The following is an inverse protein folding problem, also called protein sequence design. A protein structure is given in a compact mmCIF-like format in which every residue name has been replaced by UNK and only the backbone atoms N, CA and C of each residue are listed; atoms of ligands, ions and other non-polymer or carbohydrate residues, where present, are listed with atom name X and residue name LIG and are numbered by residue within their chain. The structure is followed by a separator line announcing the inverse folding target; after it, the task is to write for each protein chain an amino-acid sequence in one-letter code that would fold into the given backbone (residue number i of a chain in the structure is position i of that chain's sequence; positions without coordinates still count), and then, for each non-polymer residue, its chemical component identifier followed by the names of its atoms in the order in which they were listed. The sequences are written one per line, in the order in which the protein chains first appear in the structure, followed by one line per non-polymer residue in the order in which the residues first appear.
data_IF_614750099951
#
_entry.id   IF_614750099951
#
_cell.length_a   1.000
_cell.length_b   1.000
_cell.length_c   1.000
_cell.angle_alpha   90.00
_cell.angle_beta   90.00
_cell.angle_gamma   90.00
#
_symmetry.space_group_name_H-M   'P 1'
#
loop_
_entity.id
_entity.type
_entity.pdbx_description
1 polymer ?
#
# COMPACT_ATOMS: atom_id res chain seq x y z
N UNK A 1 1.00 -7.47 -5.24
CA UNK A 1 -0.28 -7.19 -4.17
C UNK A 1 -0.98 -8.47 -4.90
N UNK A 2 -1.57 -9.20 -4.22
CA UNK A 2 -2.68 -10.04 -4.84
C UNK A 2 -3.01 -10.59 -6.33
N UNK A 3 -1.62 -10.82 -6.70
CA UNK A 3 -1.36 -10.71 -8.32
C UNK A 3 -2.01 -12.00 -8.88
N UNK A 4 -1.63 -13.07 -8.11
CA UNK A 4 -2.29 -14.83 -8.28
C UNK A 4 -3.61 -14.74 -7.97
N UNK A 5 -3.90 -14.54 -7.48
CA UNK A 5 -5.74 -14.31 -7.11
C UNK A 5 -6.48 -13.48 -8.03
N UNK A 6 -5.91 -12.15 -7.98
CA UNK A 6 -6.43 -11.47 -9.41
C UNK A 6 -6.91 -11.95 -10.83
N UNK A 7 -5.37 -12.68 -11.10
CA UNK A 7 -5.58 -13.11 -12.48
C UNK A 7 -6.52 -14.13 -12.41
N UNK A 8 -6.68 -15.10 -11.37
CA UNK A 8 -7.34 -16.41 -11.34
C UNK A 8 -8.67 -15.84 -11.86
N UNK A 9 -9.12 -14.80 -10.89
CA UNK A 9 -10.35 -14.29 -10.52
C UNK A 9 -11.11 -13.65 -11.70
N UNK A 10 -10.01 -12.55 -12.39
CA UNK A 10 -10.48 -11.82 -13.81
C UNK A 10 -10.45 -12.51 -14.48
N UNK A 11 -9.90 -13.94 -14.79
CA UNK A 11 -9.98 -15.06 -15.36
C UNK A 11 -11.21 -15.91 -15.83
N UNK A 12 -11.95 -15.80 -14.48
CA UNK A 12 -13.07 -16.86 -14.49
C UNK A 12 -14.34 -15.41 -15.03
N UNK A 13 -14.31 -14.30 -14.44
CA UNK A 13 -14.72 -13.15 -14.71
C UNK A 13 -15.13 -12.68 -15.72
N UNK A 14 -14.25 -12.52 -16.87
CA UNK A 14 -14.13 -12.20 -18.01
C UNK A 14 -14.75 -13.19 -18.82
N UNK A 15 -14.43 -14.20 -18.59
CA UNK A 15 -15.48 -15.66 -19.26
C UNK A 15 -16.99 -15.53 -19.02
N UNK A 16 -17.42 -14.71 -18.09
CA UNK A 16 -18.82 -14.42 -17.78
C UNK A 16 -19.01 -13.27 -18.79
N UNK A 17 -18.15 -12.35 -18.63
CA UNK A 17 -18.80 -10.92 -19.65
C UNK A 17 -18.50 -11.21 -20.60
N UNK A 18 -18.48 -12.15 -21.53
CA UNK A 18 -18.03 -12.32 -22.86
C UNK A 18 -19.41 -13.31 -23.39
N UNK A 19 -20.07 -13.53 -22.25
CA UNK A 19 -21.31 -14.19 -22.45
C UNK A 19 -22.45 -13.22 -22.60
N UNK A 20 -23.39 -13.10 -23.36
CA UNK A 20 -24.69 -12.70 -23.75
C UNK A 20 -25.96 -13.17 -22.43
N UNK A 21 -25.58 -14.05 -22.95
CA UNK A 21 -26.42 -14.71 -21.82
C UNK A 21 -26.13 -15.93 -21.03
N UNK A 22 -26.60 -15.82 -19.79
CA UNK A 22 -26.17 -16.85 -18.96
C UNK A 22 -27.20 -17.56 -18.13
N UNK A 23 -26.61 -19.00 -17.65
CA UNK A 23 -27.77 -19.90 -17.09
C UNK A 23 -27.13 -20.13 -15.65
N UNK A 24 -28.19 -20.53 -15.01
CA UNK A 24 -27.72 -20.88 -13.59
C UNK A 24 -26.90 -21.67 -13.45
N UNK A 25 -26.14 -22.56 -14.55
CA UNK A 25 -25.23 -23.36 -14.71
C UNK A 25 -23.98 -22.57 -14.59
N UNK A 26 -24.04 -21.56 -15.55
CA UNK A 26 -22.56 -21.20 -15.97
C UNK A 26 -22.26 -20.29 -14.48
N UNK A 27 -23.47 -19.91 -14.14
CA UNK A 27 -23.30 -18.97 -12.68
C UNK A 27 -22.21 -19.69 -11.56
N UNK A 28 -23.15 -21.18 -11.51
CA UNK A 28 -23.04 -22.17 -10.60
C UNK A 28 -21.29 -22.64 -11.05
N UNK A 29 -21.05 -22.99 -11.66
CA UNK A 29 -19.65 -23.22 -12.38
C UNK A 29 -18.30 -22.36 -11.93
N UNK A 30 -19.00 -20.93 -12.41
CA UNK A 30 -18.23 -19.77 -12.31
C UNK A 30 -17.68 -19.78 -10.46
N UNK A 31 -18.68 -19.70 -10.10
CA UNK A 31 -18.38 -19.67 -8.13
C UNK A 31 -17.58 -20.62 -7.76
N UNK A 32 -18.09 -21.87 -8.37
CA UNK A 32 -17.01 -23.32 -8.10
C UNK A 32 -15.72 -22.98 -7.98
N UNK A 33 -15.16 -22.25 -9.21
CA UNK A 33 -14.28 -21.80 -9.57
C UNK A 33 -13.49 -20.85 -8.64
N UNK A 34 -14.29 -20.01 -8.53
CA UNK A 34 -13.70 -18.85 -7.49
C UNK A 34 -13.22 -19.28 -6.30
N UNK A 35 -14.56 -20.13 -6.20
CA UNK A 35 -14.77 -20.27 -4.59
C UNK A 35 -12.69 -21.23 -4.23
N UNK A 36 -12.49 -22.42 -5.27
CA UNK A 36 -11.13 -22.84 -5.66
C UNK A 36 -10.37 -21.84 -5.17
N UNK A 37 -10.01 -20.69 -5.95
CA UNK A 37 -8.96 -19.60 -5.97
C UNK A 37 -9.09 -18.97 -5.26
N UNK A 38 -10.33 -18.49 -4.15
CA UNK A 38 -10.02 -18.27 -2.55
C UNK A 38 -9.31 -18.93 -1.76
N UNK A 39 -9.86 -20.63 -1.91
CA UNK A 39 -9.34 -21.19 -1.28
C UNK A 39 -7.66 -21.77 -1.22
N UNK A 40 -7.15 -21.57 -2.86
CA UNK A 40 -5.77 -21.79 -3.39
C UNK A 40 -4.99 -20.07 -2.78
N UNK A 41 -5.61 -19.28 -2.37
CA UNK A 41 -5.12 -18.00 -1.87
C UNK A 41 -5.12 -18.05 -0.46
N UNK A 42 -5.64 -18.86 0.36
CA UNK A 42 -5.31 -19.19 1.31
C UNK A 42 -6.71 -18.28 2.19
N UNK A 43 -7.88 -17.88 1.63
CA UNK A 43 -8.89 -17.38 2.28
C UNK A 43 -9.32 -18.63 3.53
N UNK A 44 -9.84 -17.91 5.06
CA UNK A 44 -10.85 -18.74 5.47
C UNK A 44 -11.81 -19.77 4.71
N UNK A 45 -11.70 -21.48 5.26
CA UNK A 45 -13.49 -22.02 4.23
C UNK A 45 -14.74 -21.81 4.77
N UNK A 46 -14.70 -21.12 6.28
CA UNK A 46 -15.88 -20.60 6.16
C UNK A 46 -15.88 -19.13 5.85
N UNK A 47 -15.16 -18.24 5.70
CA UNK A 47 -15.38 -17.28 5.08
C UNK A 47 -15.76 -17.40 3.50
N UNK A 48 -14.97 -18.45 3.00
CA UNK A 48 -14.97 -18.65 1.52
C UNK A 48 -16.41 -19.17 1.43
N UNK A 49 -17.12 -20.23 2.03
CA UNK A 49 -18.76 -20.63 2.03
C UNK A 49 -19.33 -19.44 2.13
N UNK A 50 -19.85 -18.91 3.10
CA UNK A 50 -20.63 -17.57 2.97
C UNK A 50 -20.12 -16.85 1.85
N UNK A 51 -18.88 -16.54 1.36
CA UNK A 51 -19.08 -15.91 0.10
C UNK A 51 -19.80 -16.18 -1.34
N UNK A 52 -19.89 -17.42 -1.51
CA UNK A 52 -20.07 -18.24 -2.50
C UNK A 52 -21.58 -18.42 -2.06
N UNK A 53 -22.26 -18.62 -1.05
CA UNK A 53 -23.91 -18.31 -0.82
C UNK A 53 -24.22 -17.56 -1.28
N UNK A 54 -23.72 -16.48 -0.45
CA UNK A 54 -24.65 -14.93 -0.81
C UNK A 54 -24.44 -14.33 -2.02
N UNK A 55 -23.28 -14.64 -2.83
CA UNK A 55 -23.18 -14.56 -3.93
C UNK A 55 -24.20 -15.32 -5.03
N UNK A 56 -24.43 -16.39 -4.39
CA UNK A 56 -25.19 -17.43 -5.34
C UNK A 56 -26.84 -16.97 -5.22
N UNK A 57 -27.36 -16.77 -4.10
CA UNK A 57 -28.47 -16.35 -3.90
C UNK A 57 -29.03 -14.99 -4.22
N UNK A 58 -28.31 -13.64 -4.42
CA UNK A 58 -28.30 -12.72 -4.82
C UNK A 58 -28.15 -12.61 -6.40
N UNK A 59 -27.41 -13.63 -7.35
CA UNK A 59 -27.22 -13.67 -8.74
C UNK A 59 -28.36 -13.84 -8.89
N UNK A 60 -29.10 -15.55 -8.43
CA UNK A 60 -30.59 -15.70 -8.52
C UNK A 60 -31.78 -15.12 -8.79
N UNK A 61 -32.09 -13.86 -8.53
CA UNK A 61 -32.17 -12.34 -7.91
C UNK A 61 -32.18 -12.19 -9.04
N UNK A 62 -30.95 -11.52 -9.22
CA UNK A 62 -30.42 -10.54 -10.35
C UNK A 62 -30.87 -10.56 -11.89
N UNK A 63 -30.80 -12.08 -11.92
CA UNK A 63 -30.63 -12.42 -13.57
C UNK A 63 -31.70 -11.72 -14.38
N UNK A 64 -32.76 -11.39 -13.58
CA UNK A 64 -34.33 -10.94 -13.79
C UNK A 64 -34.42 -9.40 -14.18
N UNK A 65 -33.56 -8.72 -14.00
CA UNK A 65 -33.27 -7.28 -14.52
C UNK A 65 -32.76 -7.18 -16.16
N UNK A 66 -33.48 -6.84 -17.05
CA UNK A 66 -33.07 -6.77 -18.05
C UNK A 66 -32.31 -5.39 -18.56
N UNK A 67 -32.12 -4.35 -17.72
CA UNK A 67 -31.21 -3.14 -18.46
C UNK A 67 -29.61 -3.25 -18.32
N UNK A 68 -28.89 -4.53 -17.56
CA UNK A 68 -27.62 -4.34 -18.05
C UNK A 68 -27.18 -6.13 -18.53
N UNK A 69 -26.28 -6.41 -19.14
CA UNK A 69 -25.74 -7.56 -19.25
C UNK A 69 -25.69 -8.76 -17.72
N UNK A 70 -26.26 -10.00 -17.72
CA UNK A 70 -26.20 -10.93 -16.53
C UNK A 70 -24.72 -10.87 -16.10
N UNK A 71 -23.50 -10.91 -17.21
CA UNK A 71 -22.87 -11.07 -16.76
C UNK A 71 -21.89 -9.66 -16.08
N UNK A 72 -22.11 -8.94 -16.56
CA UNK A 72 -21.80 -7.67 -15.77
C UNK A 72 -22.77 -7.65 -14.09
N UNK A 73 -23.94 -8.12 -14.31
CA UNK A 73 -24.00 -8.09 -12.59
C UNK A 73 -23.95 -8.90 -12.09
N UNK A 74 -23.50 -10.29 -12.55
CA UNK A 74 -22.62 -10.97 -11.50
C UNK A 74 -21.26 -10.73 -11.29
N UNK A 75 -20.33 -10.26 -12.25
CA UNK A 75 -19.53 -9.55 -11.88
C UNK A 75 -19.22 -8.20 -10.91
N UNK A 76 -20.38 -7.25 -11.10
CA UNK A 76 -21.20 -6.29 -10.15
C UNK A 76 -21.26 -7.00 -8.43
N UNK A 77 -21.60 -8.25 -8.31
CA UNK A 77 -22.22 -8.59 -7.15
C UNK A 77 -20.98 -9.42 -6.44
N UNK A 78 -20.03 -9.43 -7.56
CA UNK A 78 -18.66 -10.21 -6.76
C UNK A 78 -17.94 -9.52 -6.09
N UNK A 79 -18.21 -8.02 -7.06
CA UNK A 79 -17.08 -7.07 -6.29
C UNK A 79 -17.99 -6.90 -5.52
N UNK A 80 -19.11 -6.40 -4.93
CA UNK A 80 -19.62 -5.71 -4.13
C UNK A 80 -19.38 -6.77 -2.58
N UNK A 81 -19.23 -8.08 -2.94
CA UNK A 81 -19.13 -9.14 -1.71
C UNK A 81 -17.56 -8.96 -1.39
N UNK A 82 -16.88 -8.81 -2.51
CA UNK A 82 -15.40 -8.82 -2.18
C UNK A 82 -15.40 -7.48 -1.28
N UNK A 83 -16.03 -6.34 -1.54
CA UNK A 83 -15.73 -5.53 -0.59
C UNK A 83 -16.08 -5.56 0.60
N UNK A 84 -17.44 -6.31 1.04
CA UNK A 84 -18.32 -6.64 2.46
C UNK A 84 -17.21 -7.49 3.17
N UNK A 85 -16.46 -8.71 2.39
CA UNK A 85 -15.40 -9.51 3.39
C UNK A 85 -14.29 -8.53 3.52
N UNK A 86 -13.96 -7.48 3.25
CA UNK A 86 -13.19 -6.95 3.43
C UNK A 86 -13.41 -5.64 4.30
N UNK A 87 -14.54 -5.40 4.40
CA UNK A 87 -15.26 -4.92 5.61
C UNK A 87 -16.13 -3.94 5.13
N UNK A 88 -16.84 -3.93 3.89
CA UNK A 88 -17.58 -3.30 3.35
C UNK A 88 -17.39 -1.17 3.44
N UNK A 89 -16.65 -0.77 4.23
CA UNK A 89 -16.61 0.56 4.47
C UNK A 89 -15.18 0.74 4.86
N UNK A 90 -14.71 1.97 4.30
CA UNK A 90 -13.47 2.64 5.20
C UNK A 90 -13.51 2.89 6.65
N UNK A 91 -12.35 2.27 7.33
CA UNK A 91 -12.51 2.41 8.73
C UNK A 91 -11.22 3.58 9.04
N UNK A 92 -11.55 4.84 9.96
CA UNK A 92 -10.70 5.77 9.99
C UNK A 92 -9.75 5.09 11.96
N UNK A 93 -9.09 6.31 11.67
CA UNK A 93 -9.04 5.98 12.92
C UNK A 93 -9.36 6.89 14.34
N UNK A 94 -9.61 6.21 15.98
CA UNK A 94 -10.38 7.35 16.62
C UNK A 94 -9.50 7.89 17.48
N UNK A 95 -9.64 9.35 17.86
CA UNK A 95 -9.22 10.05 18.18
C UNK A 95 -10.08 11.17 19.06
N UNK A 96 -9.29 11.27 20.36
CA UNK A 96 -9.86 11.51 22.11
C UNK A 96 -9.97 12.99 21.51
N UNK A 97 -11.02 13.14 21.63
CA UNK A 97 -11.43 15.16 21.96
C UNK A 97 -10.74 15.53 23.26
N UNK A 98 -10.06 14.54 24.22
CA UNK A 98 -9.71 15.49 25.45
C UNK A 98 -8.16 14.72 25.83
N UNK A 99 -7.18 15.22 25.62
CA UNK A 99 -6.13 14.92 26.24
C UNK A 99 -5.34 14.04 24.63
N UNK A 100 -4.31 13.46 25.02
CA UNK A 100 -3.76 12.79 23.86
C UNK A 100 -4.56 11.43 23.45
N UNK A 101 -4.62 11.01 22.29
CA UNK A 101 -5.20 9.80 21.76
C UNK A 101 -3.84 8.89 22.06
N UNK A 102 -4.39 7.77 22.69
CA UNK A 102 -3.50 6.78 23.03
C UNK A 102 -3.54 5.58 21.41
N UNK A 103 -2.76 5.33 21.38
CA UNK A 103 -3.01 4.16 19.84
C UNK A 103 -2.16 2.88 20.30
N UNK A 104 -2.17 1.61 21.08
CA UNK A 104 -1.16 0.26 21.04
C UNK A 104 -1.62 -0.04 20.08
N UNK A 105 -0.10 -0.22 19.60
CA UNK A 105 0.41 -1.60 18.53
C UNK A 105 0.69 -2.69 19.25
N UNK A 106 -0.13 -4.03 18.51
CA UNK A 106 0.23 -5.18 19.64
C UNK A 106 0.34 -6.34 18.44
N UNK A 107 0.77 -7.15 18.48
CA UNK A 107 1.21 -8.68 17.77
C UNK A 107 2.25 -9.10 17.77
N UNK A 108 2.69 -10.16 17.26
CA UNK A 108 3.69 -11.11 17.68
C UNK A 108 5.18 -10.66 17.05
N UNK A 109 6.60 -11.08 17.35
CA UNK A 109 7.51 -10.83 17.23
C UNK A 109 7.47 -10.48 15.12
N UNK A 110 8.15 -9.98 14.80
CA UNK A 110 9.04 -9.36 13.43
C UNK A 110 7.58 -9.28 12.23
N UNK A 111 6.89 -9.16 12.87
CA UNK A 111 5.23 -8.72 12.33
C UNK A 111 5.03 -7.57 12.19
N UNK A 112 6.43 -6.37 12.33
CA UNK A 112 6.42 -5.16 11.56
C UNK A 112 6.08 -4.02 12.90
N UNK A 113 5.71 -4.13 14.16
CA UNK A 113 5.65 -3.66 14.75
C UNK A 113 5.71 -1.86 15.05
N UNK A 114 7.31 -2.09 15.24
CA UNK A 114 8.45 -0.94 15.24
C UNK A 114 8.82 -0.14 14.30
N UNK A 115 8.18 -0.70 13.40
CA UNK A 115 8.00 0.13 11.35
C UNK A 115 7.22 0.47 11.22
N UNK A 116 5.60 -0.05 11.62
CA UNK A 116 4.64 0.17 11.50
C UNK A 116 4.37 1.57 12.65
N UNK A 117 4.79 1.39 13.65
CA UNK A 117 5.08 2.89 14.43
C UNK A 117 5.32 4.01 14.20
N UNK A 118 6.67 3.98 13.26
CA UNK A 118 7.23 5.18 13.13
C UNK A 118 6.60 5.74 11.73
N UNK A 119 5.77 4.50 10.34
CA UNK A 119 5.32 5.25 9.47
C UNK A 119 3.42 5.57 9.53
N UNK A 120 3.16 5.22 10.48
CA UNK A 120 1.62 5.86 11.13
C UNK A 120 1.93 6.99 11.97
N UNK A 121 3.24 7.35 12.67
CA UNK A 121 3.59 8.70 13.21
C UNK A 121 3.81 9.70 12.40
N UNK A 122 4.97 9.36 10.85
CA UNK A 122 5.30 10.01 9.82
C UNK A 122 3.76 10.31 9.32
N UNK A 123 2.61 9.67 9.12
CA UNK A 123 1.69 10.16 8.25
C UNK A 123 0.79 10.87 9.17
N UNK A 124 0.51 10.65 10.59
CA UNK A 124 0.11 11.35 11.12
C UNK A 124 0.58 13.37 11.39
N UNK A 125 1.99 12.60 11.62
CA UNK A 125 2.67 14.12 11.62
C UNK A 125 2.18 15.05 10.30
N UNK A 126 1.63 14.53 8.89
CA UNK A 126 1.45 15.39 8.00
C UNK A 126 0.20 15.96 7.91
N UNK A 127 -0.57 15.24 8.61
CA UNK A 127 -2.01 14.72 9.15
C UNK A 127 -2.36 15.72 10.47
N UNK A 128 -1.03 16.62 10.62
CA UNK A 128 -1.18 17.96 11.72
C UNK A 128 -1.17 17.55 13.11
N UNK A 129 -1.77 15.84 13.40
CA UNK A 129 -2.02 15.30 14.73
C UNK A 129 -0.79 15.29 15.76
N UNK A 130 -0.11 16.21 15.63
CA UNK A 130 1.35 16.00 16.38
C UNK A 130 1.76 14.74 17.16
N UNK A 131 1.86 13.57 16.64
CA UNK A 131 2.64 12.38 17.18
C UNK A 131 3.82 12.50 18.06
N UNK A 132 3.35 11.52 18.93
CA UNK A 132 4.68 11.43 19.77
C UNK A 132 4.94 9.53 19.80
N UNK A 133 5.94 8.78 19.85
CA UNK A 133 6.04 7.11 19.65
C UNK A 133 6.67 7.30 21.53
N UNK A 134 6.38 5.89 21.56
CA UNK A 134 7.03 5.76 22.97
C UNK A 134 7.23 3.68 22.74
N UNK A 135 8.63 3.20 23.23
CA UNK A 135 9.06 2.49 23.54
C UNK A 135 9.25 1.62 24.38
N UNK A 136 7.47 0.75 24.27
CA UNK A 136 6.59 -0.03 25.42
C UNK A 136 7.66 -1.65 25.55
N UNK A 137 8.53 -2.03 24.61
CA UNK A 137 9.17 -3.16 24.22
C UNK A 137 10.14 -3.31 25.17
N UNK A 138 10.49 -2.97 26.68
CA UNK A 138 11.53 -3.20 27.57
C UNK A 138 12.40 -4.66 27.59
N UNK A 139 11.56 -5.86 27.07
CA UNK A 139 12.57 -6.47 27.46
C UNK A 139 13.63 -6.93 25.57
N UNK A 140 13.56 -5.94 25.18
CA UNK A 140 15.06 -5.93 23.63
C UNK A 140 15.42 -4.64 23.78
N UNK A 141 16.25 -4.39 24.84
CA UNK A 141 17.21 -2.64 24.45
C UNK A 141 17.66 -2.46 22.79
N UNK A 142 17.78 -3.25 22.22
CA UNK A 142 18.15 -2.71 20.91
C UNK A 142 16.30 -2.09 19.93
N UNK A 143 15.41 -2.33 20.44
CA UNK A 143 14.07 -2.17 20.18
C UNK A 143 13.78 -0.67 20.61
N UNK A 144 14.16 -0.45 21.47
CA UNK A 144 13.79 1.28 21.87
C UNK A 144 14.92 1.87 21.29
N UNK A 145 16.01 1.65 21.10
CA UNK A 145 16.69 2.63 20.25
C UNK A 145 16.95 2.55 18.62
N UNK A 146 16.10 1.07 18.28
CA UNK A 146 15.61 1.37 17.07
C UNK A 146 14.27 2.08 16.68
N UNK A 147 13.45 2.59 17.56
CA UNK A 147 12.35 3.20 17.44
C UNK A 147 13.13 4.50 17.56
N UNK A 148 13.90 5.01 18.31
CA UNK A 148 14.61 6.53 18.85
C UNK A 148 15.19 6.99 17.07
N UNK A 149 15.55 6.00 16.15
CA UNK A 149 16.41 6.10 15.45
C UNK A 149 15.06 5.91 14.16
N UNK A 150 14.64 5.51 14.47
CA UNK A 150 12.74 5.62 12.82
C UNK A 150 12.62 6.63 13.62
N UNK A 151 12.35 7.68 14.81
CA UNK A 151 11.64 8.73 15.35
C UNK A 151 12.54 9.90 14.45
N UNK A 152 13.65 10.06 14.68
CA UNK A 152 14.84 11.16 14.09
C UNK A 152 14.91 10.94 12.35
N UNK A 153 14.53 9.70 11.85
CA UNK A 153 14.34 9.76 10.23
C UNK A 153 13.05 10.56 10.33
N UNK A 154 11.77 10.60 10.55
CA UNK A 154 10.58 10.62 10.44
C UNK A 154 10.54 11.88 11.43
N UNK A 155 10.97 12.43 12.10
CA UNK A 155 11.52 13.72 13.16
C UNK A 155 9.71 13.70 13.90
N UNK A 156 9.96 12.49 14.74
CA UNK A 156 8.89 12.68 15.61
C UNK A 156 9.16 11.89 16.89
N UNK A 157 9.02 13.10 18.14
CA UNK A 157 9.61 12.41 19.64
C UNK A 157 9.58 10.80 19.85
N UNK A 158 9.93 10.59 20.60
CA UNK A 158 10.43 9.13 21.43
C UNK A 158 9.90 9.13 22.84
N UNK A 159 9.51 8.87 23.57
CA UNK A 159 9.24 9.13 24.66
C UNK A 159 9.19 7.91 25.84
N UNK A 160 9.88 7.98 27.31
CA UNK A 160 10.58 9.57 27.53
C UNK A 160 11.96 9.68 26.76
N UNK A 161 12.29 10.95 26.74
CA UNK A 161 13.54 11.17 25.89
C UNK A 161 14.89 11.00 26.98
N UNK A 162 14.46 11.04 28.23
CA UNK A 162 15.72 10.16 29.20
C UNK A 162 14.94 9.20 29.62
N UNK A 163 16.11 8.04 28.92
CA UNK A 163 16.25 7.12 29.99
C UNK A 163 15.78 5.68 29.89
N UNK A 164 15.28 4.94 29.13
CA UNK A 164 14.99 3.47 29.52
C UNK A 164 16.17 2.55 30.38
N UNK A 165 16.75 3.36 30.83
CA UNK A 165 17.57 3.33 32.29
C UNK A 165 16.79 3.02 33.95
N UNK A 166 15.44 2.87 33.84
CA UNK A 166 14.87 2.85 35.49
C UNK A 166 15.02 1.01 34.99
N UNK A 167 15.31 0.75 36.07
CA UNK A 167 15.38 -1.02 36.19
C UNK A 167 13.52 -1.35 36.64
N UNK A 168 13.01 -0.48 36.36
CA UNK A 168 11.49 -0.93 36.51
C UNK A 168 11.24 -1.08 35.40
N UNK A 169 10.43 -2.98 35.37
CA UNK A 169 9.71 -3.68 34.40
C UNK A 169 8.59 -3.73 34.30
N UNK A 170 8.27 -2.25 34.86
CA UNK A 170 6.20 -2.02 34.76
C UNK A 170 5.73 -1.08 33.47
N UNK A 171 5.90 -1.96 32.66
CA UNK A 171 5.34 -0.94 31.30
C UNK A 171 4.41 -0.09 31.64
N UNK A 172 2.88 0.15 32.26
CA UNK A 172 2.03 0.41 32.69
C UNK A 172 2.53 1.82 33.31
N UNK A 173 3.54 1.68 34.34
CA UNK A 173 4.59 2.90 34.93
C UNK A 173 4.96 3.46 33.66
N UNK A 174 5.97 3.16 32.88
CA UNK A 174 6.54 3.51 31.57
C UNK A 174 5.70 4.65 31.04
N UNK A 175 5.00 3.74 30.17
CA UNK A 175 3.29 4.16 29.59
C UNK A 175 2.55 5.73 30.00
N UNK A 176 2.77 5.55 31.48
CA UNK A 176 1.94 6.68 32.11
C UNK A 176 3.12 7.87 32.36
N UNK A 177 4.53 7.47 32.38
CA UNK A 177 5.58 8.66 32.44
C UNK A 177 5.37 8.92 31.67
N UNK A 178 5.31 8.45 29.96
CA UNK A 178 5.93 9.33 28.65
C UNK A 178 4.73 9.69 28.04
N UNK A 179 2.96 9.38 28.82
CA UNK A 179 2.03 10.68 28.77
C UNK A 179 1.63 11.89 29.35
N UNK A 180 2.44 11.85 30.55
CA UNK A 180 2.93 13.09 30.88
C UNK A 180 3.64 14.11 30.21
N UNK A 181 5.09 13.56 29.84
CA UNK A 181 5.65 14.12 28.91
C UNK A 181 5.10 14.44 28.00
N UNK A 182 4.31 13.20 26.83
CA UNK A 182 3.14 13.99 26.05
C UNK A 182 2.46 15.23 25.99
N UNK A 183 2.35 15.29 27.09
CA UNK A 183 1.17 16.62 27.30
C UNK A 183 1.78 17.60 27.07
N UNK A 184 2.80 17.44 28.24
CA UNK A 184 4.21 18.91 28.27
C UNK A 184 4.96 19.13 27.03
N UNK A 185 4.96 18.44 26.10
CA UNK A 185 5.56 18.60 25.07
C UNK A 185 4.20 18.72 24.02
N UNK A 186 3.01 18.83 24.09
CA UNK A 186 2.13 18.91 23.31
C UNK A 186 1.60 18.29 22.21
N UNK A 187 2.22 17.17 22.24
CA UNK A 187 1.60 16.05 21.83
C UNK A 187 0.40 15.83 21.79
N UNK A 188 -0.33 15.42 20.57
CA UNK A 188 -1.54 15.15 20.24
C UNK A 188 -1.85 13.63 19.85
N UNK A 189 -1.21 12.77 19.73
CA UNK A 189 -1.32 11.36 19.68
C UNK A 189 0.22 11.04 19.97
N UNK A 190 0.06 9.55 20.67
CA UNK A 190 0.83 8.94 21.31
C UNK A 190 0.77 7.34 21.01
N UNK A 191 1.38 6.90 20.17
CA UNK A 191 1.92 5.73 19.50
C UNK A 191 2.64 4.82 20.06
N UNK A 192 1.82 3.42 21.32
CA UNK A 192 3.11 2.82 22.14
C UNK A 192 3.16 1.43 21.33
N UNK A 193 4.82 1.82 20.94
CA UNK A 193 4.97 0.27 20.21
C UNK A 193 5.51 -0.63 21.75
N UNK A 194 4.13 -1.62 21.64
CA UNK A 194 4.71 -2.83 22.62
C UNK A 194 5.54 -4.10 22.29
N UNK A 195 5.99 -4.92 23.01
CA UNK A 195 6.80 -6.16 23.30
C UNK A 195 5.91 -7.09 21.98
N UNK A 196 6.72 -7.48 21.52
CA UNK A 196 6.09 -9.09 20.79
C UNK A 196 6.67 -10.11 21.00
N UNK A 197 5.78 -11.08 21.86
CA UNK A 197 6.64 -12.26 21.69
C UNK A 197 6.58 -13.22 20.43
N UNK A 198 7.19 -14.78 19.81
CA UNK A 198 6.79 -15.47 19.26
C UNK A 198 5.47 -16.35 18.90
N UNK A 199 5.16 -16.17 20.18
CA UNK A 199 3.63 -16.99 20.09
C UNK A 199 2.66 -16.00 21.18
N UNK A 200 1.33 -16.18 21.21
CA UNK A 200 0.77 -15.71 21.95
C UNK A 200 0.25 -16.47 23.21
N UNK A 201 0.66 -15.78 24.27
CA UNK A 201 1.23 -16.89 25.88
C UNK A 201 0.04 -16.03 26.68
N UNK A 202 -0.33 -16.27 28.04
CA UNK A 202 -1.26 -15.91 28.84
C UNK A 202 -0.78 -14.45 29.54
N UNK A 203 1.25 -14.70 29.71
CA UNK A 203 1.60 -13.53 30.35
C UNK A 203 1.53 -12.14 29.06
N UNK A 204 1.92 -12.22 28.16
CA UNK A 204 1.81 -11.46 27.05
C UNK A 204 0.09 -10.99 27.18
N UNK A 205 -0.53 -11.56 27.21
CA UNK A 205 -2.04 -11.26 27.24
C UNK A 205 -2.43 -10.20 28.55
N UNK A 206 -1.56 -11.00 29.88
CA UNK A 206 -1.72 -9.82 30.87
C UNK A 206 -0.72 -9.31 30.99
N UNK A 207 -0.37 -8.93 30.51
CA UNK A 207 0.19 -7.98 30.19
C UNK A 207 -0.19 -6.47 29.62
N UNK A 208 -0.65 -6.76 28.24
CA UNK A 208 -1.61 -6.14 27.34
C UNK A 208 -2.69 -5.52 28.07
N UNK A 209 -3.29 -6.49 28.78
CA UNK A 209 -4.88 -5.95 29.70
C UNK A 209 -4.29 -5.20 30.45
N UNK A 210 -3.42 -5.45 31.34
CA UNK A 210 -2.69 -4.27 32.58
C UNK A 210 -2.07 -3.24 31.96
N UNK A 211 -1.57 -3.19 30.61
CA UNK A 211 -1.60 -1.79 30.28
C UNK A 211 -2.76 -1.14 29.70
N UNK A 212 -3.86 -1.66 29.05
CA UNK A 212 -5.02 -1.17 28.35
C UNK A 212 -6.00 -0.67 29.83
N UNK A 213 -5.96 -1.22 31.01
CA UNK A 213 -6.88 -0.65 32.05
C UNK A 213 -6.02 0.19 32.50
N UNK A 214 -4.50 0.31 32.57
CA UNK A 214 -3.75 1.49 33.10
C UNK A 214 -3.69 2.63 32.63
N UNK A 215 -3.79 2.69 30.83
CA UNK A 215 -3.89 3.31 29.74
C UNK A 215 -5.00 3.50 29.03
N UNK A 216 -6.27 3.47 29.34
CA UNK A 216 -7.52 2.90 28.38
C UNK A 216 -7.26 3.95 26.46
N UNK A 217 -6.75 2.85 25.84
CA UNK A 217 -6.21 3.04 24.43
C UNK A 217 -7.89 3.44 23.52
N UNK A 218 -7.80 4.84 22.85
CA UNK A 218 -8.42 4.87 21.72
C UNK A 218 -8.45 3.65 20.93
N UNK A 219 -7.46 3.69 20.05
CA UNK A 219 -6.91 2.22 19.13
C UNK A 219 -5.97 1.01 20.01
N UNK A 220 -6.76 -0.07 19.86
CA UNK A 220 -5.33 -1.33 20.02
C UNK A 220 -5.51 -1.91 18.15
N UNK A 221 -4.61 -1.91 17.78
CA UNK A 221 -4.03 -1.89 16.15
C UNK A 221 -3.04 -2.86 16.66
N UNK A 222 -3.94 -4.46 15.96
CA UNK A 222 -2.96 -5.34 15.68
C UNK A 222 -1.68 -5.14 14.52
N UNK A 223 -0.79 -5.26 14.90
CA UNK A 223 0.16 -5.59 13.69
C UNK A 223 0.48 -6.87 12.91
N UNK A 224 -0.26 -6.80 11.91
CA UNK A 224 0.00 -8.79 11.45
C UNK A 224 0.91 -8.93 10.14
N UNK A 225 1.35 -10.10 9.77
CA UNK A 225 1.90 -10.21 8.79
C UNK A 225 0.97 -10.71 7.43
N UNK A 226 0.33 -9.81 6.91
CA UNK A 226 0.07 -10.46 5.43
C UNK A 226 0.39 -11.62 4.75
N UNK A 227 1.64 -12.16 4.55
CA UNK A 227 2.19 -13.49 4.24
C UNK A 227 1.77 -14.38 4.94
N UNK A 228 1.50 -14.49 6.25
CA UNK A 228 1.39 -15.33 7.40
C UNK A 228 0.00 -16.45 6.57
N UNK A 229 -0.87 -15.85 5.69
CA UNK A 229 -2.14 -16.69 5.60
C UNK A 229 -2.87 -16.78 6.72
N UNK A 230 -3.72 -18.04 7.32
CA UNK A 230 -4.27 -18.48 8.15
C UNK A 230 -3.96 -18.17 9.60
N UNK A 231 -2.27 -18.20 9.62
CA UNK A 231 -1.69 -17.81 11.08
C UNK A 231 -2.23 -16.33 11.17
N UNK A 232 -2.08 -15.74 10.30
CA UNK A 232 -2.57 -13.99 10.62
C UNK A 232 -4.14 -14.04 11.43
N UNK A 233 -5.10 -15.29 10.53
CA UNK A 233 -6.35 -14.82 10.86
C UNK A 233 -6.58 -15.39 12.51
N UNK A 234 -5.69 -16.19 13.00
CA UNK A 234 -5.66 -17.31 13.91
C UNK A 234 -5.23 -16.22 15.02
N UNK A 235 -3.82 -15.42 14.65
CA UNK A 235 -3.73 -14.23 15.50
C UNK A 235 -4.57 -13.35 15.38
N UNK A 236 -5.25 -12.49 14.81
CA UNK A 236 -6.23 -11.76 14.82
C UNK A 236 -7.19 -12.09 15.75
N UNK A 237 -7.44 -13.23 16.05
CA UNK A 237 -8.91 -14.04 16.64
C UNK A 237 -8.32 -13.92 18.14
N UNK A 238 -6.86 -14.49 18.15
CA UNK A 238 -6.86 -14.62 19.67
C UNK A 238 -6.23 -13.02 20.43
N UNK A 239 -6.08 -12.29 19.40
CA UNK A 239 -5.60 -10.81 19.90
C UNK A 239 -6.77 -10.44 20.36
N UNK A 240 -7.65 -10.66 19.79
CA UNK A 240 -9.60 -9.83 19.53
C UNK A 240 -10.15 -10.20 20.92
N UNK A 241 -10.41 -11.94 21.06
CA UNK A 241 -10.36 -12.35 22.03
C UNK A 241 -10.02 -11.83 23.72
N UNK A 242 -8.60 -11.89 23.42
CA UNK A 242 -7.48 -11.29 24.39
C UNK A 242 -7.63 -9.94 25.30
N UNK A 243 -7.74 -9.03 24.07
CA UNK A 243 -7.40 -7.21 24.14
C UNK A 243 -8.81 -6.35 23.98
N UNK A 244 -9.12 -7.21 22.82
CA UNK A 244 -10.83 -6.46 22.18
C UNK A 244 -9.41 -5.42 21.34
N UNK A 245 -9.95 -5.67 19.85
CA UNK A 245 -8.57 -4.98 18.93
C UNK A 245 -9.80 -4.17 18.27
N UNK A 246 -9.25 -2.86 18.12
CA UNK A 246 -10.07 -1.53 17.16
C UNK A 246 -9.99 -1.83 15.81
N UNK A 247 -8.56 -2.59 15.54
CA UNK A 247 -8.42 -2.36 13.97
C UNK A 247 -6.99 -3.02 13.60
N UNK A 248 -7.39 -3.59 12.47
CA UNK A 248 -6.01 -4.06 12.04
C UNK A 248 -4.62 -3.22 11.42
N UNK A 249 -3.35 -3.85 10.76
CA UNK A 249 -2.89 -3.09 10.37
C UNK A 249 -1.96 -4.58 9.87
N UNK A 250 -2.19 -4.50 8.13
CA UNK A 250 -1.99 -5.52 7.49
C UNK A 250 0.21 -5.35 7.07
N UNK A 251 1.03 -6.06 7.37
CA UNK A 251 2.00 -5.58 6.65
C UNK A 251 2.45 -6.45 5.58
N UNK A 252 3.42 -5.88 4.97
CA UNK A 252 4.68 -7.07 3.99
C UNK A 252 3.24 -7.62 2.82
N UNK A 253 2.46 -6.58 2.55
CA UNK A 253 1.55 -6.42 1.31
C UNK A 253 2.29 -6.45 0.01
N UNK A 254 3.33 -5.74 -0.33
CA UNK A 254 4.48 -6.02 -1.31
C UNK A 254 5.14 -6.98 -1.91
N UNK A 255 5.64 -8.00 -0.82
CA UNK A 255 5.88 -9.33 -1.07
C UNK A 255 4.63 -10.00 -1.59
N UNK A 256 5.30 -11.90 -1.92
CA UNK A 256 4.14 -12.62 -2.41
C UNK A 256 2.86 -12.91 -1.85
N UNK A 257 2.59 -12.28 -1.24
CA UNK A 257 1.36 -12.37 0.04
C UNK A 257 -0.38 -12.67 -1.18
N UNK A 258 -0.33 -13.99 -0.77
CA UNK A 258 -1.63 -14.37 -1.52
C UNK A 258 -3.36 -13.85 -1.26
N UNK A 259 -3.07 -12.77 -0.15
CA UNK A 259 -4.52 -12.13 0.30
C UNK A 259 -5.51 -12.94 0.54
N UNK A 260 -4.91 -13.85 1.27
CA UNK A 260 -5.77 -14.23 2.23
C UNK A 260 -6.27 -14.29 3.64
N UNK A 261 -5.32 -13.93 4.14
CA UNK A 261 -5.45 -12.37 5.28
C UNK A 261 -6.49 -11.61 5.49
N UNK A 262 -6.39 -10.94 4.35
CA UNK A 262 -6.87 -9.83 4.31
C UNK A 262 -8.21 -9.72 4.03
N UNK A 263 -8.62 -10.90 3.45
CA UNK A 263 -10.27 -11.20 3.04
C UNK A 263 -10.70 -11.98 4.03
N UNK A 264 -9.72 -12.61 5.30
CA UNK A 264 -10.56 -13.57 5.98
C UNK A 264 -10.32 -12.96 7.52
N UNK A 265 -9.50 -12.39 7.92
CA UNK A 265 -9.64 -11.40 8.72
C UNK A 265 -10.50 -10.57 9.43
N UNK A 266 -11.43 -9.86 8.76
CA UNK A 266 -12.43 -9.18 8.99
C UNK A 266 -14.11 -10.28 9.00
N UNK A 267 -13.87 -10.92 8.25
CA UNK A 267 -14.76 -11.55 8.39
C UNK A 267 -14.90 -12.78 9.79
N UNK A 268 -13.86 -13.33 9.67
CA UNK A 268 -13.36 -14.12 10.94
C UNK A 268 -13.84 -13.16 12.38
N UNK A 269 -13.14 -12.24 12.47
CA UNK A 269 -13.34 -11.08 13.64
C UNK A 269 -14.54 -10.28 13.79
N UNK A 270 -14.89 -9.42 13.07
CA UNK A 270 -15.46 -8.34 12.67
C UNK A 270 -14.32 -7.36 12.80
N UNK A 271 -12.90 -7.35 13.27
CA UNK A 271 -12.26 -5.84 13.48
C UNK A 271 -12.17 -5.41 12.22
N UNK A 272 -12.09 -3.97 11.90
CA UNK A 272 -11.92 -3.93 10.30
C UNK A 272 -9.88 -3.32 10.18
N UNK A 273 -10.15 -3.90 8.63
CA UNK A 273 -8.63 -3.52 8.54
C UNK A 273 -8.19 -1.85 8.12
N UNK A 274 -7.67 -1.50 9.25
CA UNK A 274 -7.71 0.37 8.62
C UNK A 274 -6.19 0.59 7.41
N UNK A 275 -5.16 0.20 7.90
CA UNK A 275 -3.47 0.38 7.09
C UNK A 275 -3.10 -1.22 6.39
N UNK A 276 -2.45 -0.82 5.85
CA UNK A 276 -1.79 -1.47 4.95
C UNK A 276 -0.38 -1.08 4.57
N UNK A 277 0.42 -2.14 4.47
CA UNK A 277 1.86 -1.99 4.70
C UNK A 277 2.72 -2.23 3.04
N UNK A 278 2.90 -1.62 2.21
CA UNK A 278 3.03 -1.61 1.18
C UNK A 278 4.20 -1.68 0.30
N UNK A 279 5.48 -1.71 1.03
CA UNK A 279 6.56 -1.63 0.79
C UNK A 279 7.67 -1.30 2.10
N UNK A 280 8.74 -0.93 2.24
CA UNK A 280 9.76 -0.70 3.18
C UNK A 280 10.15 0.45 3.82
N UNK A 281 9.79 1.61 2.85
CA UNK A 281 10.08 2.80 2.57
C UNK A 281 9.32 3.38 3.64
N UNK A 282 9.56 4.72 4.46
CA UNK A 282 8.64 5.26 5.75
C UNK A 282 7.64 5.84 5.08
N UNK A 283 6.98 5.55 3.64
CA UNK A 283 5.92 6.57 3.27
C UNK A 283 4.64 5.02 2.56
N UNK A 284 5.08 4.30 2.91
CA UNK A 284 4.63 2.94 1.67
C UNK A 284 4.04 2.27 2.84
N UNK A 285 2.73 3.31 3.85
CA UNK A 285 1.50 2.54 4.52
C UNK A 285 0.28 3.81 3.99
N UNK A 286 -0.48 2.43 3.19
CA UNK A 286 -1.48 3.40 2.89
C UNK A 286 -2.89 3.10 3.56
N UNK A 287 -3.94 3.97 3.57
CA UNK A 287 -5.26 3.46 4.31
C UNK A 287 -5.75 2.35 3.58
N UNK A 288 -6.26 1.34 4.31
CA UNK A 288 -7.08 0.17 3.71
C UNK A 288 -9.26 0.82 3.18
N UNK A 289 -9.28 0.79 1.98
CA UNK A 289 -10.25 0.42 1.35
C UNK A 289 -10.99 -0.50 1.35
N UNK A 290 -11.74 -1.32 1.84
CA UNK A 290 -12.54 -2.04 1.35
C UNK A 290 -12.83 -2.06 -0.69
N UNK A 291 -13.44 -0.93 -0.84
CA UNK A 291 -14.31 -0.70 -2.24
C UNK A 291 -13.20 -0.91 -3.56
N UNK A 292 -12.02 -0.19 -2.78
CA UNK A 292 -10.36 -0.17 -3.70
C UNK A 292 -9.90 -1.67 -3.70
N UNK A 293 -9.30 -2.03 -2.47
CA UNK A 293 -9.41 -3.37 -2.81
C UNK A 293 -9.62 -4.59 -3.78
N UNK A 294 -11.11 -4.15 -3.40
CA UNK A 294 -12.19 -5.41 -4.41
C UNK A 294 -11.70 -4.97 -5.99
N UNK A 295 -11.54 -3.75 -6.34
CA UNK A 295 -11.62 -3.14 -7.73
C UNK A 295 -10.12 -3.63 -7.80
N UNK A 296 -9.17 -3.74 -6.80
CA UNK A 296 -7.89 -4.17 -7.35
C UNK A 296 -7.36 -6.08 -7.51
N UNK A 297 -8.23 -6.85 -6.59
CA UNK A 297 -8.55 -7.76 -6.76
C UNK A 297 -8.95 -8.38 -7.90
N UNK A 298 -10.27 -7.33 -8.40
CA UNK A 298 -10.44 -8.31 -9.66
C UNK A 298 -10.15 -7.56 -10.80
N UNK A 299 -8.81 -7.43 -10.98
CA UNK A 299 -8.23 -6.08 -11.72
C UNK A 299 -8.89 -5.29 -12.84
N UNK A 300 -9.88 -4.46 -11.68
CA UNK A 300 -10.53 -3.04 -12.39
C UNK A 300 -9.48 -1.78 -12.27
N UNK A 301 -8.33 -2.05 -11.48
CA UNK A 301 -7.30 -0.99 -11.14
C UNK A 301 -7.78 -0.20 -10.19
N UNK A 302 -6.70 0.98 -9.85
CA UNK A 302 -7.60 1.50 -8.88
C UNK A 302 -7.20 3.28 -9.31
N UNK A 303 -7.76 3.60 -10.31
CA UNK A 303 -7.62 5.11 -10.70
C UNK A 303 -7.39 5.98 -9.48
N UNK A 304 -8.49 6.06 -8.35
CA UNK A 304 -8.56 6.84 -7.41
C UNK A 304 -6.86 6.72 -6.57
N UNK A 305 -6.05 5.92 -6.29
CA UNK A 305 -5.01 5.57 -6.03
C UNK A 305 -4.18 6.31 -7.28
N UNK A 306 -4.03 5.73 -8.17
CA UNK A 306 -3.43 6.37 -9.04
C UNK A 306 -3.45 7.92 -9.16
N UNK A 307 -4.56 8.75 -9.36
CA UNK A 307 -4.73 10.14 -8.99
C UNK A 307 -4.17 11.04 -7.94
N UNK A 308 -4.45 10.21 -6.71
CA UNK A 308 -4.02 10.55 -5.73
C UNK A 308 -2.46 10.66 -5.23
N UNK A 309 -2.05 9.92 -6.13
CA UNK A 309 -0.26 9.41 -5.81
C UNK A 309 0.08 10.43 -6.77
N UNK A 310 -0.44 10.75 -8.14
CA UNK A 310 -0.08 12.16 -8.79
C UNK A 310 -0.33 13.11 -8.21
N UNK A 311 -1.33 13.51 -8.01
CA UNK A 311 -1.68 14.81 -6.98
C UNK A 311 -0.60 15.42 -5.61
N UNK A 312 -0.14 14.19 -4.75
CA UNK A 312 0.55 14.32 -3.75
C UNK A 312 1.90 14.06 -4.34
N UNK A 313 2.29 13.99 -5.91
CA UNK A 313 3.91 14.10 -6.49
C UNK A 313 4.11 14.99 -7.42
N UNK A 314 3.19 15.89 -7.81
CA UNK A 314 3.13 16.33 -8.59
C UNK A 314 3.35 18.13 -8.41
N UNK A 315 4.46 18.63 -8.64
CA UNK A 315 5.02 19.71 -8.72
C UNK A 315 3.79 20.35 -9.97
N UNK A 316 2.95 21.54 -9.57
CA UNK A 316 2.35 22.02 -9.90
C UNK A 316 2.42 22.78 -11.38
N UNK A 317 3.72 23.54 -10.91
CA UNK A 317 4.40 24.37 -11.78
C UNK A 317 4.94 23.53 -12.79
N UNK A 318 5.53 22.52 -12.64
CA UNK A 318 6.19 21.67 -13.41
C UNK A 318 5.25 21.08 -14.45
N UNK A 319 4.05 20.73 -14.05
CA UNK A 319 2.62 20.45 -14.91
C UNK A 319 2.43 21.17 -15.60
N UNK A 320 2.30 22.23 -15.00
CA UNK A 320 1.77 23.29 -15.88
C UNK A 320 3.00 24.21 -17.21
N UNK A 321 4.23 24.14 -17.06
CA UNK A 321 5.13 23.65 -17.89
C UNK A 321 4.97 22.75 -19.00
N UNK A 322 5.31 21.61 -18.75
CA UNK A 322 4.93 20.71 -19.24
C UNK A 322 3.82 20.50 -20.23
N UNK A 323 2.46 21.07 -19.53
CA UNK A 323 1.17 21.27 -20.60
C UNK A 323 1.26 22.36 -21.39
N UNK A 324 2.23 23.11 -21.51
CA UNK A 324 1.92 24.64 -21.94
C UNK A 324 3.46 24.31 -23.24
N UNK A 325 4.82 23.14 -22.98
CA UNK A 325 5.42 22.54 -23.69
C UNK A 325 4.86 21.59 -24.95
N UNK A 326 3.89 20.87 -24.20
CA UNK A 326 3.19 19.75 -25.18
C UNK A 326 2.67 20.72 -25.99
N UNK A 327 2.04 21.32 -25.62
CA UNK A 327 0.72 22.57 -26.53
C UNK A 327 1.90 23.34 -27.46
N UNK A 328 2.82 23.53 -27.45
CA UNK A 328 4.21 24.13 -27.66
C UNK A 328 4.16 23.81 -29.77
N UNK A 329 4.85 24.68 -30.25
CA UNK A 329 5.50 23.98 -31.66
C UNK A 329 6.67 23.48 -31.60
N UNK A 330 7.57 23.57 -30.32
CA UNK A 330 8.71 22.92 -30.60
C UNK A 330 8.91 21.96 -29.57
N UNK A 331 7.90 21.18 -29.14
CA UNK A 331 7.43 19.99 -28.49
C UNK A 331 8.29 19.74 -26.90
N UNK A 332 8.44 18.30 -26.44
CA UNK A 332 9.35 18.09 -25.39
C UNK A 332 10.70 17.82 -25.72
N UNK A 333 11.54 18.92 -24.98
CA UNK A 333 12.80 18.08 -25.06
C UNK A 333 13.23 17.08 -23.97
N UNK A 334 14.67 17.06 -24.35
CA UNK A 334 15.34 16.13 -22.98
C UNK A 334 15.45 16.50 -21.39
N UNK A 335 14.73 17.69 -21.02
CA UNK A 335 15.43 18.43 -19.97
C UNK A 335 13.43 18.18 -19.40
N UNK A 336 12.74 18.31 -20.18
CA UNK A 336 11.19 17.65 -19.64
C UNK A 336 11.07 16.39 -19.91
N UNK A 337 11.55 15.72 -20.72
CA UNK A 337 11.54 14.19 -20.30
C UNK A 337 12.20 13.74 -19.35
N UNK A 338 13.48 14.62 -18.41
CA UNK A 338 14.20 14.23 -17.27
C UNK A 338 12.85 14.56 -16.07
N UNK A 339 12.26 15.80 -16.48
CA UNK A 339 11.70 15.89 -15.10
C UNK A 339 10.19 15.39 -14.91
N UNK A 340 9.94 14.76 -16.19
CA UNK A 340 8.74 13.96 -16.25
C UNK A 340 9.24 12.29 -15.15
N UNK A 341 10.89 11.90 -15.91
CA UNK A 341 11.28 10.87 -15.50
C UNK A 341 11.06 10.93 -14.16
N UNK A 342 11.46 12.05 -13.27
CA UNK A 342 12.09 12.40 -11.84
C UNK A 342 10.50 12.09 -11.28
N UNK A 343 9.40 12.92 -11.99
CA UNK A 343 8.06 12.93 -11.54
C UNK A 343 7.74 11.47 -11.42
N UNK A 344 7.98 10.49 -12.45
CA UNK A 344 7.54 9.07 -12.36
C UNK A 344 7.91 8.49 -11.33
N UNK A 345 9.27 8.29 -10.46
CA UNK A 345 10.19 7.88 -9.98
C UNK A 345 9.89 8.58 -8.80
N UNK A 346 9.31 9.64 -8.21
CA UNK A 346 8.86 10.25 -7.00
C UNK A 346 7.35 9.44 -6.70
N UNK A 347 6.68 8.86 -7.82
CA UNK A 347 5.09 8.28 -7.79
C UNK A 347 5.44 6.58 -6.99
N UNK A 348 6.54 6.32 -7.12
CA UNK A 348 6.91 5.10 -6.35
C UNK A 348 7.33 4.16 -7.50
N UNK A 349 7.90 2.75 -7.35
CA UNK A 349 8.20 1.76 -8.40
C UNK A 349 7.47 1.76 -9.25
N UNK A 350 7.76 1.80 -10.71
CA UNK A 350 6.57 1.72 -11.79
C UNK A 350 6.32 0.30 -12.24
N UNK A 351 6.30 -0.71 -11.67
CA UNK A 351 5.66 -1.68 -11.37
C UNK A 351 3.73 -1.45 -10.39
N UNK A 352 4.57 -0.85 -9.68
CA UNK A 352 2.98 -0.21 -8.47
C UNK A 352 2.67 0.90 -9.06
N UNK A 353 3.13 1.53 -10.15
CA UNK A 353 1.91 2.79 -10.72
C UNK A 353 0.70 2.14 -12.01
N UNK A 354 2.28 1.32 -12.75
CA UNK A 354 1.21 0.54 -13.59
C UNK A 354 0.27 -0.58 -13.31
N UNK A 355 0.19 -1.20 -12.22
CA UNK A 355 -1.12 -2.08 -11.45
C UNK A 355 -2.11 -0.97 -11.33
N UNK A 356 -2.13 0.08 -11.12
CA UNK A 356 -3.39 0.84 -10.49
C UNK A 356 -4.06 1.16 -11.86
N UNK A 357 -3.48 1.01 -13.28
CA UNK A 357 -4.42 0.96 -14.21
C UNK A 357 -5.01 0.05 -14.45
N UNK A 358 -6.45 0.59 -14.82
CA UNK A 358 -7.63 -0.49 -15.55
C UNK A 358 -6.83 -1.56 -16.61
N UNK A 359 -6.79 -2.59 -16.63
CA UNK A 359 -6.78 -3.51 -18.11
C UNK A 359 -5.43 -3.81 -18.09
N UNK A 360 -4.47 -3.32 -17.78
CA UNK A 360 -2.77 -3.57 -17.21
C UNK A 360 -3.02 -5.27 -16.34
N UNK A 361 -2.78 -6.11 -16.82
CA UNK A 361 -2.65 -7.77 -16.10
C UNK A 361 -1.17 -7.45 -15.94
N UNK A 362 -0.57 -7.93 -14.90
CA UNK A 362 0.59 -8.80 -14.38
C UNK A 362 1.25 -8.89 -15.23
N UNK A 363 0.93 -10.22 -15.87
CA UNK A 363 1.62 -10.77 -17.04
C UNK A 363 2.26 -10.02 -18.75
N UNK A 364 1.18 -8.85 -18.57
CA UNK A 364 1.76 -7.71 -19.81
C UNK A 364 3.21 -6.99 -18.79
N UNK A 365 3.28 -7.08 -17.40
CA UNK A 365 4.20 -6.67 -16.33
C UNK A 365 5.24 -7.00 -16.49
N UNK A 366 5.30 -8.60 -16.55
CA UNK A 366 6.04 -9.44 -16.34
C UNK A 366 7.11 -9.37 -17.25
N UNK A 367 6.83 -8.85 -18.96
CA UNK A 367 7.99 -8.65 -20.05
C UNK A 367 8.17 -7.38 -20.05
N UNK A 368 7.84 -6.40 -19.34
CA UNK A 368 8.32 -5.20 -19.17
C UNK A 368 9.81 -5.15 -17.78
N UNK A 369 10.50 -5.68 -18.15
CA UNK A 369 11.93 -5.13 -17.42
C UNK A 369 12.38 -3.90 -17.30
N UNK A 370 11.62 -2.70 -16.80
CA UNK A 370 11.82 -1.79 -16.23
C UNK A 370 12.59 -1.89 -15.06
N UNK A 371 13.78 -2.49 -14.72
CA UNK A 371 14.73 -1.87 -14.13
C UNK A 371 14.93 -0.10 -13.17
N UNK A 372 14.39 -0.48 -12.06
CA UNK A 372 14.94 1.36 -11.64
C UNK A 372 16.55 1.47 -11.84
N UNK A 373 17.68 0.77 -12.02
CA UNK A 373 18.57 0.95 -12.36
C UNK A 373 18.52 1.46 -14.10
N UNK A 374 18.09 0.76 -14.99
CA UNK A 374 17.89 1.63 -16.29
C UNK A 374 17.05 2.60 -16.01
N UNK A 375 16.42 3.19 -15.18
CA UNK A 375 15.76 4.59 -15.47
C UNK A 375 17.24 5.37 -14.48
N UNK A 376 17.85 4.78 -13.64
CA UNK A 376 19.01 5.66 -12.87
C UNK A 376 19.90 5.93 -14.29
N UNK A 377 20.04 4.90 -14.94
CA UNK A 377 21.25 4.94 -16.22
C UNK A 377 20.81 6.63 -17.24
N UNK A 378 19.60 5.95 -17.27
CA UNK A 378 18.75 7.40 -18.46
C UNK A 378 19.19 8.15 -18.10
N UNK A 379 18.59 8.94 -16.54
CA UNK A 379 18.94 10.08 -15.72
C UNK A 379 20.58 10.63 -15.82
N UNK A 380 21.54 9.58 -15.88
CA UNK A 380 23.04 9.93 -15.68
C UNK A 380 23.24 10.18 -17.14
N UNK A 381 22.52 10.00 -17.93
CA UNK A 381 22.46 9.92 -19.43
C UNK A 381 22.62 11.17 -19.59
N UNK A 382 21.34 12.12 -19.32
CA UNK A 382 20.58 13.25 -19.72
C UNK A 382 21.17 14.03 -18.64
N UNK A 383 21.90 13.74 -17.60
CA UNK A 383 22.90 14.89 -16.41
C UNK A 383 24.31 15.15 -17.51
N UNK A 384 24.58 14.18 -17.95
CA UNK A 384 25.60 14.26 -18.41
C UNK A 384 26.00 15.48 -19.74
N UNK A 385 24.57 15.91 -20.58
CA UNK A 385 24.95 16.84 -21.20
C UNK A 385 24.96 17.82 -20.66
N UNK A 386 25.08 18.80 -21.30
CA UNK A 386 25.02 20.34 -21.31
C UNK A 386 23.32 20.86 -21.52
N UNK A 387 22.62 21.76 -21.06
CA UNK A 387 21.41 22.58 -21.45
C UNK A 387 21.30 22.70 -22.22
N UNK A 388 22.35 23.11 -23.61
CA UNK A 388 22.13 23.12 -24.98
C UNK A 388 21.94 22.07 -25.73
N UNK A 389 22.42 20.49 -25.31
CA UNK A 389 22.64 19.34 -25.49
C UNK A 389 21.10 18.65 -25.38
N UNK A 390 20.53 18.95 -24.08
CA UNK A 390 19.32 18.90 -23.69
C UNK A 390 18.06 19.67 -24.62
N UNK A 391 18.31 20.88 -24.24
CA UNK A 391 17.31 21.15 -25.39
C UNK A 391 17.11 21.03 -26.60
N UNK A 392 17.79 20.92 -27.12
CA UNK A 392 18.39 20.08 -29.17
C UNK A 392 18.89 19.34 -29.14
N UNK A 393 18.85 17.84 -29.25
CA UNK A 393 19.62 16.71 -28.95
C UNK A 393 19.98 16.70 -30.42
N UNK A 394 20.02 17.55 -31.82
CA UNK A 394 20.34 17.42 -33.06
C UNK A 394 21.98 17.80 -33.61
N UNK A 395 21.98 19.08 -32.06
CA UNK A 395 23.60 18.97 -32.16
C UNK A 395 24.59 18.27 -31.49
N UNK A 396 24.00 17.17 -31.15
CA UNK A 396 25.06 15.48 -30.85
C UNK A 396 25.81 15.03 -32.07
N UNK A 397 27.18 15.22 -32.36
CA UNK A 397 28.08 15.09 -33.02
C UNK A 397 28.50 13.60 -31.98
N UNK A 398 29.21 12.96 -32.93
CA UNK A 398 30.37 11.38 -32.18
C UNK A 398 31.32 11.80 -30.85
N UNK A 399 31.76 12.72 -31.01
CA UNK A 399 32.78 13.43 -29.72
C UNK A 399 31.72 13.65 -28.69
N UNK A 400 30.50 14.47 -29.04
CA UNK A 400 29.59 14.54 -27.82
C UNK A 400 29.08 13.56 -27.09
N UNK A 401 28.86 12.97 -27.90
CA UNK A 401 28.23 11.50 -27.43
C UNK A 401 28.89 10.53 -26.57
N UNK A 402 30.11 10.25 -27.24
CA UNK A 402 31.09 9.92 -26.26
C UNK A 402 31.87 10.50 -25.01
N UNK A 403 31.98 11.94 -25.27
CA UNK A 403 31.78 12.45 -24.09
C UNK A 403 31.00 12.40 -22.88
N UNK A 404 29.69 12.17 -23.46
CA UNK A 404 28.57 11.90 -22.67
C UNK A 404 28.37 10.80 -21.79
N UNK A 405 28.92 9.65 -23.19
CA UNK A 405 28.99 8.03 -22.64
C UNK A 405 29.67 8.15 -21.36
N UNK A 406 31.14 8.68 -21.63
CA UNK A 406 31.98 8.31 -20.32
C UNK A 406 31.71 9.56 -19.13
N UNK A 407 31.06 10.05 -19.26
CA UNK A 407 30.26 11.12 -18.24
C UNK A 407 29.54 10.73 -17.16
N UNK A 408 28.50 9.54 -17.90
CA UNK A 408 27.36 8.63 -17.37
C UNK A 408 28.04 7.75 -17.20
N UNK A 409 29.41 6.94 -17.18
CA UNK A 409 30.10 5.99 -16.75
C UNK A 409 29.18 4.65 -17.83
N UNK A 410 28.39 5.16 -18.90
CA UNK A 410 28.07 4.14 -19.64
C UNK A 410 28.28 4.08 -21.47
N UNK A 411 28.24 2.65 -22.37
CA UNK A 411 28.55 2.83 -23.40
C UNK A 411 27.49 3.60 -24.46
N UNK A 412 28.53 4.35 -25.18
CA UNK A 412 27.75 5.04 -26.74
C UNK A 412 26.41 4.42 -26.98
N UNK A 413 26.71 3.08 -27.17
CA UNK A 413 24.94 2.51 -27.92
C UNK A 413 24.11 3.07 -26.63
N UNK A 414 24.18 3.23 -25.60
CA UNK A 414 23.05 3.58 -24.41
C UNK A 414 22.73 4.77 -24.65
N UNK A 415 23.26 5.80 -25.35
CA UNK A 415 23.26 7.17 -25.60
C UNK A 415 22.69 6.95 -26.76
N UNK A 416 22.41 6.46 -27.76
CA UNK A 416 22.37 6.11 -29.29
C UNK A 416 20.87 6.08 -28.89
N UNK A 417 20.60 4.49 -28.56
CA UNK A 417 19.31 4.03 -27.73
C UNK A 417 18.16 5.24 -27.13
N UNK A 418 18.68 5.97 -26.37
CA UNK A 418 18.05 6.51 -25.40
C UNK A 418 17.34 7.87 -26.18
N UNK A 419 18.06 8.39 -27.62
CA UNK A 419 18.03 9.59 -28.26
C UNK A 419 16.72 8.75 -29.60
N UNK A 420 17.64 7.58 -29.38
CA UNK A 420 16.27 6.92 -30.88
C UNK A 420 14.90 7.05 -30.03
N UNK A 421 14.92 6.02 -28.72
CA UNK A 421 13.12 6.17 -28.40
C UNK A 421 13.46 7.49 -27.96
N UNK A 422 13.94 8.38 -27.53
CA UNK A 422 13.17 10.17 -27.53
C UNK A 422 12.92 10.58 -28.58
N UNK A 423 13.25 10.37 -30.21
CA UNK A 423 12.69 10.50 -31.49
C UNK A 423 11.51 10.28 -31.64
N UNK A 424 11.06 8.75 -31.23
CA UNK A 424 9.89 7.56 -31.35
C UNK A 424 8.74 8.92 -30.43
N UNK A 425 9.22 8.40 -29.43
CA UNK A 425 8.38 10.03 -28.54
C UNK A 425 8.02 10.82 -28.93
N UNK A 426 8.68 11.54 -29.20
CA UNK A 426 8.18 12.99 -30.02
C UNK A 426 7.65 13.01 -31.16
N UNK A 427 7.58 11.71 -32.21
CA UNK A 427 6.53 11.58 -33.28
C UNK A 427 5.35 11.23 -33.01
N UNK A 428 5.76 10.35 -31.81
CA UNK A 428 4.05 10.44 -31.07
C UNK A 428 3.11 11.19 -30.62
N UNK A 429 3.87 12.14 -29.89
CA UNK A 429 3.23 13.45 -29.40
C UNK A 429 2.65 14.24 -30.53
N UNK A 430 3.33 14.24 -31.62
CA UNK A 430 2.94 14.88 -32.73
C UNK A 430 1.96 14.40 -33.35
N UNK A 431 1.47 13.10 -33.77
CA UNK A 431 0.75 12.35 -34.15
C UNK A 431 -0.81 12.48 -33.24
N UNK A 432 -0.94 12.45 -32.28
CA UNK A 432 -1.80 12.74 -31.25
C UNK A 432 -2.18 13.95 -31.15
N UNK A 433 -1.67 15.08 -31.70
CA UNK A 433 -2.05 16.95 -31.75
C UNK A 433 -2.90 16.58 -33.50
N UNK A 434 -2.81 15.65 -34.07
CA UNK A 434 -3.47 15.72 -35.25
C UNK A 434 -4.72 14.89 -34.94
N UNK A 435 -5.09 14.48 -34.30
CA UNK A 435 -6.35 13.90 -33.87
C UNK A 435 -7.15 14.72 -32.83
#
# INVERSE_FOLDING_TARGET
MFTALSEQLTGVLDRLRGRGVLSESDVTDALREIRRHLLEADVSFEVTRGFVERVRDRAVGALQVKAVSPGQQVVKLVHDEIATLLGGTKAGLEFSSVGPTVMLLVGLQGSGKTTTAAKLARRLKLEQKAPALVAADIYRPAAAEQLRQLGEQVGVPVLPEQGAGSTEQDVPALVKAALREAESARARTVIVDTAGRLQIDVEMMDELKALKAAVPPQEVLLVADGMAGQDAVRIARGFHEGVGLTGVILTKLDGDARGGAALSIHGVTGVPIKYIGVGEKMDALEPFDPVRMAGRILGQGDVVALVEKAAATVDADATKRLEQKVRSKKGMDLQDFLVALKQMQSMGPLKQVLGLLPGINAKALQGVSMDDKRLKHVEAIVLSMTPAERADPSVLNGNRKQRIARGAGRPVQEVNKLLEQFQQLRKMGKFLKRM
#
